data_IF_859597639871
#
_entry.id   IF_859597639871
#
_cell.length_a   1.000
_cell.length_b   1.000
_cell.length_c   1.000
_cell.angle_alpha   90.00
_cell.angle_beta   90.00
_cell.angle_gamma   90.00
#
_symmetry.space_group_name_H-M   'P 1'
#
loop_
_entity.id
_entity.type
_entity.pdbx_description
1 polymer ?
#
# COMPACT_ATOMS: atom_id res chain seq x y z
N UNK A 1 -0.41 6.34 -9.50
CA UNK A 1 0.31 6.85 -10.26
C UNK A 1 -0.41 8.22 -11.27
N UNK A 2 0.18 9.17 -11.69
CA UNK A 2 -0.83 10.90 -11.88
C UNK A 2 -2.10 10.13 -12.94
N UNK A 3 -3.25 10.16 -12.66
CA UNK A 3 -4.26 9.98 -13.89
C UNK A 3 -4.60 8.36 -13.62
N UNK A 4 -4.13 7.31 -12.80
CA UNK A 4 -4.89 6.23 -12.42
C UNK A 4 -5.84 6.32 -11.56
N UNK A 5 -6.97 5.72 -11.90
CA UNK A 5 -8.42 5.68 -10.89
C UNK A 5 -8.13 4.14 -11.02
N UNK A 6 -8.22 4.31 -9.03
CA UNK A 6 -8.31 2.66 -8.60
C UNK A 6 -9.25 2.19 -8.51
N UNK A 7 -9.19 0.74 -9.10
CA UNK A 7 -10.40 0.04 -9.49
C UNK A 7 -11.43 -0.42 -8.34
N UNK A 8 -10.60 -0.04 -6.94
CA UNK A 8 -11.33 -0.59 -5.85
C UNK A 8 -12.33 0.93 -4.91
N UNK A 9 -11.43 2.02 -5.03
CA UNK A 9 -12.01 3.20 -4.73
C UNK A 9 -12.68 4.04 -6.14
N UNK A 10 -12.63 3.92 -6.80
CA UNK A 10 -13.07 4.45 -8.03
C UNK A 10 -12.76 6.16 -7.95
N UNK A 11 -13.45 7.27 -8.73
CA UNK A 11 -13.34 8.77 -8.66
C UNK A 11 -13.78 9.06 -7.40
N UNK A 12 -12.76 10.18 -7.21
CA UNK A 12 -12.79 10.96 -5.79
C UNK A 12 -11.99 10.16 -4.83
N UNK A 13 -12.52 11.29 -3.51
CA UNK A 13 -11.90 10.73 -2.51
C UNK A 13 -12.67 9.72 -1.36
N UNK A 14 -12.25 8.58 -0.58
CA UNK A 14 -13.07 8.15 0.29
C UNK A 14 -13.04 9.05 1.75
N UNK A 15 -13.87 9.02 2.66
CA UNK A 15 -14.03 9.51 3.53
C UNK A 15 -12.56 8.98 4.81
N UNK A 16 -12.34 10.17 5.71
CA UNK A 16 -11.05 9.66 6.66
C UNK A 16 -11.72 8.90 7.18
N UNK A 17 -11.03 8.26 7.72
CA UNK A 17 -11.14 6.78 8.51
C UNK A 17 -10.40 7.31 9.42
N UNK A 18 -9.52 7.92 9.83
CA UNK A 18 -8.61 8.80 11.28
C UNK A 18 -9.14 10.12 11.04
N UNK A 19 -8.90 9.98 12.81
CA UNK A 19 -9.03 11.61 13.26
C UNK A 19 -7.84 12.25 13.00
N UNK A 20 -6.96 11.93 12.94
CA UNK A 20 -5.81 12.53 12.56
C UNK A 20 -4.40 12.47 11.44
N UNK A 21 -3.21 12.28 11.19
CA UNK A 21 -2.06 12.01 10.69
C UNK A 21 -1.60 11.19 11.55
N UNK A 22 -1.55 11.29 12.46
CA UNK A 22 -0.97 10.45 13.84
C UNK A 22 -1.45 8.93 14.18
N UNK A 23 -2.49 9.18 14.06
CA UNK A 23 -3.16 7.97 14.21
C UNK A 23 -3.24 6.98 12.35
N UNK A 24 -3.20 7.85 11.55
CA UNK A 24 -3.32 7.23 10.29
C UNK A 24 -1.89 6.36 10.03
N UNK A 25 -0.59 7.09 10.63
CA UNK A 25 0.94 6.95 10.40
C UNK A 25 1.07 5.50 11.17
N UNK A 26 0.08 5.08 12.76
CA UNK A 26 -0.12 4.38 13.43
C UNK A 26 -0.39 3.09 13.04
N UNK A 27 -1.87 3.11 12.73
CA UNK A 27 -1.89 2.21 11.76
C UNK A 27 -1.45 1.50 10.64
N UNK A 28 -0.62 2.74 9.35
CA UNK A 28 -0.13 2.16 8.59
C UNK A 28 1.02 1.52 9.06
N UNK A 29 1.96 1.57 10.37
CA UNK A 29 2.77 0.60 10.94
C UNK A 29 2.24 -1.00 11.74
N UNK A 30 1.32 -0.45 11.93
CA UNK A 30 0.57 -2.17 12.41
C UNK A 30 0.25 -3.03 11.14
N UNK A 31 -0.38 -1.94 10.08
CA UNK A 31 -0.81 -3.13 8.83
C UNK A 31 0.77 -3.70 8.11
N UNK A 32 2.02 -2.93 8.10
CA UNK A 32 2.95 -3.58 8.07
C UNK A 32 3.26 -4.73 8.19
N UNK A 33 3.08 -3.95 9.78
CA UNK A 33 3.74 -5.61 10.79
C UNK A 33 2.39 -6.82 10.50
N UNK A 34 1.52 -6.51 10.40
CA UNK A 34 0.18 -7.74 9.98
C UNK A 34 0.77 -8.07 8.63
N UNK A 35 1.46 -7.38 7.53
CA UNK A 35 1.74 -8.32 6.10
C UNK A 35 3.28 -8.83 6.59
N UNK A 36 4.05 -8.68 7.11
CA UNK A 36 5.23 -9.11 7.57
C UNK A 36 4.88 -10.81 7.95
N UNK A 37 3.91 -10.54 9.61
CA UNK A 37 3.60 -11.98 10.15
C UNK A 37 2.64 -12.74 9.37
N UNK A 38 2.03 -12.37 8.26
CA UNK A 38 1.18 -12.95 7.28
C UNK A 38 2.27 -13.86 6.29
N UNK A 39 3.06 -13.36 5.25
CA UNK A 39 4.19 -14.15 5.04
C UNK A 39 5.28 -15.38 5.67
N UNK A 40 5.52 -14.60 7.26
CA UNK A 40 6.12 -15.76 7.95
C UNK A 40 5.25 -17.24 8.11
N UNK A 41 4.29 -16.99 8.86
CA UNK A 41 3.27 -17.79 8.31
C UNK A 41 3.09 -18.56 7.86
N UNK A 42 2.59 -18.47 6.47
CA UNK A 42 1.80 -18.41 5.37
C UNK A 42 3.27 -18.06 3.84
N UNK A 43 4.04 -18.64 4.15
CA UNK A 43 5.31 -18.57 3.02
C UNK A 43 5.16 -18.56 1.36
N UNK A 44 4.28 -19.80 1.34
CA UNK A 44 3.81 -19.72 -0.26
C UNK A 44 2.54 -19.56 -0.77
N UNK A 45 2.06 -18.60 0.19
CA UNK A 45 0.48 -18.58 -0.37
C UNK A 45 0.57 -17.09 -1.03
N UNK A 46 -0.43 -16.81 -2.11
CA UNK A 46 -0.46 -15.40 -3.16
C UNK A 46 -1.70 -15.05 -2.94
N UNK A 47 -1.74 -13.91 -2.24
CA UNK A 47 -2.83 -13.22 -1.65
C UNK A 47 -3.44 -12.48 -3.01
N UNK A 48 -4.48 -11.95 -3.21
CA UNK A 48 -4.72 -11.46 -4.85
C UNK A 48 -4.55 -9.97 -4.30
N UNK A 49 -3.73 -9.62 -5.19
CA UNK A 49 -3.63 -8.01 -5.10
C UNK A 49 -4.80 -7.45 -6.27
N UNK A 50 -5.54 -6.34 -5.62
CA UNK A 50 -6.73 -5.78 -7.10
C UNK A 50 -6.60 -5.21 -8.02
N UNK A 51 -5.10 -5.16 -8.35
CA UNK A 51 -4.53 -4.41 -9.42
C UNK A 51 -3.81 -5.88 -10.14
N UNK A 52 -3.02 -6.56 -9.57
CA UNK A 52 -2.15 -7.18 -10.49
C UNK A 52 -2.59 -9.28 -10.16
N UNK A 53 -3.83 -9.05 -9.31
CA UNK A 53 -4.30 -10.72 -9.27
C UNK A 53 -3.20 -11.04 -8.28
N UNK A 54 -3.01 -12.68 -8.22
CA UNK A 54 -1.53 -13.44 -6.75
C UNK A 54 -0.67 -12.53 -7.21
N UNK A 55 -0.53 -12.54 -5.98
CA UNK A 55 1.01 -11.97 -5.95
C UNK A 55 1.97 -12.60 -4.82
N UNK A 56 2.89 -13.41 -5.23
CA UNK A 56 3.77 -14.10 -3.59
C UNK A 56 4.45 -12.58 -2.98
N UNK A 57 5.16 -13.40 -2.03
CA UNK A 57 5.94 -12.18 -0.99
C UNK A 57 7.11 -11.38 -1.64
N UNK A 58 7.57 -11.81 -2.84
CA UNK A 58 8.54 -10.92 -3.18
C UNK A 58 7.74 -9.92 -4.33
N UNK A 59 6.54 -10.16 -4.51
CA UNK A 59 5.64 -9.29 -5.97
C UNK A 59 5.23 -8.16 -4.90
N UNK A 60 4.82 -8.49 -3.81
CA UNK A 60 4.03 -7.63 -2.96
C UNK A 60 5.18 -6.60 -2.38
N UNK A 61 6.78 -7.11 -1.88
CA UNK A 61 7.49 -6.45 -1.77
C UNK A 61 8.20 -5.10 -2.45
N UNK A 62 7.71 -5.41 -3.83
CA UNK A 62 8.33 -4.65 -5.38
C UNK A 62 6.99 -3.90 -5.74
N UNK A 63 5.76 -4.58 -5.64
CA UNK A 63 4.14 -3.49 -5.40
C UNK A 63 4.13 -2.08 -4.19
N UNK A 64 4.72 -2.67 -3.00
CA UNK A 64 4.98 -1.13 -2.27
C UNK A 64 5.88 -0.51 -2.24
N UNK A 65 7.31 -1.16 -2.36
CA UNK A 65 8.53 -0.05 -3.28
C UNK A 65 8.04 1.21 -3.72
N UNK A 66 7.30 0.50 -5.04
CA UNK A 66 6.76 1.15 -5.65
C UNK A 66 5.75 2.37 -5.58
N UNK A 67 4.53 1.44 -4.42
CA UNK A 67 3.06 2.57 -4.30
C UNK A 67 3.78 3.59 -2.92
N UNK A 68 4.88 3.28 -2.29
CA UNK A 68 5.42 3.94 -1.30
C UNK A 68 6.23 5.09 -1.92
N UNK A 69 6.84 4.69 -2.50
CA UNK A 69 8.09 5.99 -3.56
C UNK A 69 6.85 6.56 -4.45
N UNK A 70 5.67 6.21 -4.65
CA UNK A 70 4.86 7.40 -5.76
C UNK A 70 4.32 8.18 -4.73
N UNK A 71 3.92 7.70 -3.23
CA UNK A 71 3.44 8.56 -2.53
C UNK A 71 4.17 9.68 -1.62
N UNK A 72 5.14 9.51 -1.67
CA UNK A 72 6.56 10.21 -1.04
C UNK A 72 6.81 11.12 -1.88
N UNK A 73 7.30 10.72 -3.16
CA UNK A 73 6.88 11.55 -4.25
C UNK A 73 5.88 12.90 -4.33
N UNK A 74 4.97 12.73 -4.00
CA UNK A 74 3.68 13.12 -4.32
C UNK A 74 3.18 14.14 -3.70
N UNK A 75 3.73 13.64 -2.15
CA UNK A 75 3.68 14.44 -0.41
C UNK A 75 5.17 15.54 -0.52
N UNK A 76 6.26 15.11 -1.67
CA UNK A 76 7.21 16.30 -1.62
C UNK A 76 8.42 15.87 -0.47
N UNK A 77 8.01 14.09 0.05
CA UNK A 77 9.14 13.77 0.94
C UNK A 77 10.23 13.11 0.49
N UNK A 78 10.35 13.12 -0.46
CA UNK A 78 11.56 12.23 -1.47
C UNK A 78 11.54 13.13 -2.69
N UNK A 79 12.73 13.45 -3.78
CA UNK A 79 13.05 13.76 -4.58
C UNK A 79 11.87 12.76 -5.65
N UNK A 80 11.39 14.10 -6.71
CA UNK A 80 10.89 12.98 -7.75
C UNK A 80 12.03 12.95 -9.21
N UNK A 81 12.29 11.77 -9.92
CA UNK A 81 12.91 10.87 -10.47
C UNK A 81 12.44 11.52 -11.76
#
# INVERSE_FOLDING_TARGET
PKGFVNTVVGEGLKPLQFENLDSAKNELKKEVNVFYNYFNQHPSEKPNNPTFGPLNYEEWIVFYKKHFKHHYTQFGLIPAL
#
